data_IF_561351447236
#
_entry.id   IF_561351447236
#
_cell.length_a   1.000
_cell.length_b   1.000
_cell.length_c   1.000
_cell.angle_alpha   90.00
_cell.angle_beta   90.00
_cell.angle_gamma   90.00
#
_symmetry.space_group_name_H-M   'P 1'
#
loop_
_entity.id
_entity.type
_entity.pdbx_description
1 polymer ?
#
# COMPACT_ATOMS: atom_id res chain seq x y z
N UNK A 1 8.34 2.78 -13.19
CA UNK A 1 8.19 2.65 -11.65
C UNK A 1 6.60 2.68 -11.10
N UNK A 2 5.69 1.98 -10.86
CA UNK A 2 4.76 2.19 -10.02
C UNK A 2 5.21 2.40 -8.83
N UNK A 3 5.07 4.10 -8.36
CA UNK A 3 5.11 3.83 -6.71
C UNK A 3 4.01 5.09 -5.97
N UNK A 4 2.88 5.45 -6.91
CA UNK A 4 2.25 6.17 -6.22
C UNK A 4 1.24 5.39 -5.31
N UNK A 5 0.89 5.63 -4.04
CA UNK A 5 0.05 4.96 -3.30
C UNK A 5 -0.11 5.91 -2.13
N UNK A 6 -1.61 5.60 -1.52
CA UNK A 6 -1.65 6.60 -0.31
C UNK A 6 -2.18 5.77 1.45
N UNK A 7 -2.14 5.74 1.96
CA UNK A 7 -2.12 5.27 3.45
C UNK A 7 -4.09 5.00 3.47
N UNK A 8 -3.92 4.47 4.20
CA UNK A 8 -5.20 4.30 5.31
C UNK A 8 -5.19 3.15 6.77
N UNK A 9 -5.18 4.02 7.47
CA UNK A 9 -5.40 3.15 9.25
C UNK A 9 -6.44 4.12 9.97
N UNK A 10 -7.02 3.04 10.94
CA UNK A 10 -8.30 3.22 11.43
C UNK A 10 -9.19 1.92 11.67
N UNK A 11 -10.23 2.05 12.65
CA UNK A 11 -11.18 1.55 12.85
C UNK A 11 -12.24 1.10 11.84
N UNK A 12 -12.16 -0.10 11.06
CA UNK A 12 -13.25 -0.21 9.66
C UNK A 12 -14.32 0.57 9.78
N UNK A 13 -14.89 0.06 10.82
CA UNK A 13 -16.57 0.89 10.94
C UNK A 13 -16.69 2.13 10.71
N UNK A 14 -15.67 2.62 10.94
CA UNK A 14 -15.54 4.53 10.93
C UNK A 14 -15.38 4.92 9.55
N UNK A 15 -14.75 4.14 8.89
CA UNK A 15 -14.61 4.29 7.47
C UNK A 15 -15.84 4.32 6.48
N UNK A 16 -15.81 5.15 5.37
CA UNK A 16 -16.95 5.27 4.37
C UNK A 16 -16.48 3.88 3.38
N UNK A 17 -17.59 4.05 3.21
CA UNK A 17 -16.96 2.71 1.56
C UNK A 17 -16.17 3.86 0.08
N UNK A 18 -16.48 5.17 0.49
CA UNK A 18 -15.94 6.02 -1.00
C UNK A 18 -14.63 6.65 -0.24
N UNK A 19 -14.19 6.15 0.99
CA UNK A 19 -13.01 6.26 1.21
C UNK A 19 -12.20 5.47 0.78
N UNK A 20 -12.68 4.22 1.16
CA UNK A 20 -12.25 2.97 0.58
C UNK A 20 -11.82 2.91 -1.02
N UNK A 21 -12.93 2.92 -1.53
CA UNK A 21 -12.79 3.11 -2.79
C UNK A 21 -11.41 4.66 -2.86
N UNK A 22 -11.85 5.30 -2.65
CA UNK A 22 -10.32 6.38 -2.84
C UNK A 22 -8.66 5.58 -2.79
N UNK A 23 -9.07 5.10 -1.55
CA UNK A 23 -7.61 3.91 -1.51
C UNK A 23 -7.09 3.06 -2.64
N UNK A 24 -8.75 2.43 -3.05
CA UNK A 24 -7.89 1.42 -3.96
C UNK A 24 -8.20 2.39 -5.84
N UNK A 25 -8.77 3.16 -5.92
CA UNK A 25 -8.39 4.08 -7.09
C UNK A 25 -6.85 4.78 -7.43
N UNK A 26 -6.40 4.82 -6.08
CA UNK A 26 -4.96 5.10 -6.12
C UNK A 26 -3.96 3.65 -6.03
N UNK A 27 -4.17 2.84 -5.16
CA UNK A 27 -2.66 1.98 -4.94
C UNK A 27 -3.43 0.86 -5.90
N UNK A 28 -4.39 0.68 -6.44
CA UNK A 28 -4.80 -0.44 -7.56
C UNK A 28 -4.79 0.48 -8.78
N UNK A 29 -6.13 0.80 -9.10
CA UNK A 29 -6.68 0.90 -10.41
C UNK A 29 -5.31 1.79 -11.00
N UNK A 30 -4.61 2.87 -10.16
CA UNK A 30 -3.71 2.94 -10.52
C UNK A 30 -2.18 2.64 -11.29
N UNK A 31 -2.03 1.44 -10.31
CA UNK A 31 -1.23 0.30 -11.11
C UNK A 31 -1.57 0.30 -12.45
N UNK A 32 -2.63 -0.25 -12.24
CA UNK A 32 -3.32 -0.89 -13.57
C UNK A 32 -3.72 -0.34 -14.58
N UNK A 33 -3.69 0.87 -14.70
CA UNK A 33 -3.50 1.99 -15.52
C UNK A 33 -2.57 2.35 -16.21
N UNK A 34 -1.36 2.21 -15.45
CA UNK A 34 -0.22 3.09 -15.80
C UNK A 34 0.60 1.62 -16.42
N UNK A 35 0.04 0.31 -16.02
CA UNK A 35 0.81 -0.97 -16.78
C UNK A 35 -0.21 -0.81 -17.77
N UNK A 36 -1.19 -1.19 -18.19
CA UNK A 36 -2.10 -0.95 -19.13
C UNK A 36 -1.29 0.27 -20.58
N UNK A 37 -1.28 1.35 -19.93
CA UNK A 37 -0.68 2.03 -20.81
C UNK A 37 0.71 1.70 -21.64
N UNK A 38 1.64 0.99 -20.98
CA UNK A 38 2.80 0.75 -21.63
C UNK A 38 3.12 -0.33 -21.85
N UNK A 39 2.00 -1.50 -21.65
CA UNK A 39 2.53 -2.89 -21.72
C UNK A 39 2.20 -3.53 -23.11
N UNK A 40 1.66 -2.88 -23.99
CA UNK A 40 1.33 -2.74 -25.11
C UNK A 40 2.15 -2.69 -26.36
N UNK A 41 3.44 -1.75 -26.08
CA UNK A 41 4.59 -1.23 -26.65
C UNK A 41 5.78 -2.07 -25.86
N UNK A 42 5.89 -2.63 -24.61
CA UNK A 42 6.57 -3.91 -24.21
C UNK A 42 6.48 -5.16 -24.70
N UNK A 43 5.32 -5.33 -25.01
CA UNK A 43 5.14 -6.46 -25.57
C UNK A 43 5.49 -6.67 -27.35
N UNK A 44 5.26 -5.38 -27.81
CA UNK A 44 5.63 -5.86 -29.60
C UNK A 44 6.98 -5.81 -29.49
N UNK A 45 7.98 -4.39 -28.41
CA UNK A 45 9.36 -4.83 -28.36
C UNK A 45 10.36 -6.18 -28.01
N UNK A 46 9.35 -6.69 -27.29
CA UNK A 46 9.80 -8.33 -26.98
C UNK A 46 10.69 -7.65 -25.51
N UNK A 47 10.44 -6.38 -24.79
CA UNK A 47 11.60 -5.96 -23.79
C UNK A 47 10.73 -5.07 -22.98
N UNK A 48 11.28 -5.31 -21.66
CA UNK A 48 10.62 -4.38 -20.69
C UNK A 48 10.87 -4.59 -19.16
N UNK A 49 10.58 -4.37 -18.24
CA UNK A 49 10.69 -4.33 -16.97
C UNK A 49 9.47 -3.43 -16.28
N UNK A 50 8.75 -4.07 -15.72
CA UNK A 50 7.45 -3.26 -15.18
C UNK A 50 8.22 -3.06 -13.39
N UNK A 51 8.45 -2.19 -12.41
CA UNK A 51 8.57 -2.76 -11.00
C UNK A 51 7.46 -1.81 -10.11
N UNK A 52 6.89 -2.22 -9.20
CA UNK A 52 5.69 -1.92 -8.22
C UNK A 52 6.27 -1.83 -7.13
N UNK A 53 5.79 -0.55 -6.49
CA UNK A 53 6.41 -0.28 -5.40
C UNK A 53 4.93 -0.84 -4.32
N UNK A 54 5.11 -2.08 -3.71
CA UNK A 54 3.84 -3.14 -3.19
C UNK A 54 3.94 -2.60 -1.20
N UNK A 55 4.15 -3.67 -0.58
CA UNK A 55 4.44 -3.20 0.91
C UNK A 55 4.61 -4.68 1.76
N UNK A 56 5.06 -4.40 2.74
CA UNK A 56 4.89 -6.26 3.65
C UNK A 56 3.56 -6.24 4.61
N UNK A 57 2.85 -4.93 3.68
CA UNK A 57 1.25 -5.53 4.27
C UNK A 57 0.06 -6.09 2.81
N UNK A 58 0.92 -5.83 1.49
CA UNK A 58 0.51 -6.95 0.52
C UNK A 58 1.11 -8.35 0.82
N UNK A 59 1.59 -8.75 1.78
CA UNK A 59 1.84 -10.30 2.60
C UNK A 59 1.15 -10.51 3.21
N UNK A 60 0.79 -9.85 4.33
CA UNK A 60 0.28 -9.90 5.82
C UNK A 60 -0.83 -8.81 5.88
N UNK A 61 -1.53 -9.57 7.08
CA UNK A 61 -2.59 -8.31 7.38
C UNK A 61 -2.04 -7.74 8.56
N UNK A 62 -2.32 -6.29 8.68
CA UNK A 62 -1.80 -5.65 10.44
C UNK A 62 -2.67 -5.37 10.77
N UNK A 63 -3.23 -4.95 11.84
CA UNK A 63 -4.64 -4.22 12.57
C UNK A 63 -5.07 -3.15 12.47
N UNK A 64 -5.79 -2.71 12.18
CA UNK A 64 -6.75 -1.56 11.51
C UNK A 64 -6.05 -0.96 10.23
N UNK A 65 -5.12 -1.40 8.90
CA UNK A 65 -5.24 -1.27 7.76
C UNK A 65 -5.85 -2.32 7.16
N UNK A 66 -6.84 -2.43 7.64
CA UNK A 66 -7.68 -2.84 7.16
C UNK A 66 -7.57 -2.96 4.87
N UNK A 67 -8.16 -1.66 4.95
CA UNK A 67 -8.29 -0.93 3.94
C UNK A 67 -6.85 -1.11 2.92
N UNK A 68 -5.77 -0.77 2.96
CA UNK A 68 -4.53 -0.06 3.04
C UNK A 68 -3.65 -1.91 2.66
N UNK A 69 -3.94 -2.70 3.66
CA UNK A 69 -3.42 -3.96 3.69
C UNK A 69 -4.47 -4.53 2.34
N UNK A 70 -6.03 -4.17 1.93
CA UNK A 70 -6.26 -5.52 0.95
C UNK A 70 -6.16 -4.64 0.06
N UNK A 71 -5.79 -3.05 -0.24
CA UNK A 71 -5.82 -2.66 -1.84
C UNK A 71 -4.06 -3.39 -2.13
N UNK A 72 -3.03 -3.59 -1.46
CA UNK A 72 -2.05 -3.88 -1.66
C UNK A 72 -1.95 -5.11 -1.68
N UNK A 73 -2.69 -6.42 -1.26
CA UNK A 73 -3.32 -7.50 -1.72
C UNK A 73 -3.31 -7.54 -2.59
N UNK A 74 -4.39 -6.99 -2.82
CA UNK A 74 -4.57 -6.90 -4.61
C UNK A 74 -3.87 -6.59 -5.89
N UNK A 75 -2.91 -5.88 -5.29
CA UNK A 75 -1.66 -5.55 -6.31
C UNK A 75 -0.86 -6.60 -6.31
N UNK A 76 -0.31 -7.39 -5.23
CA UNK A 76 0.59 -8.40 -5.57
C UNK A 76 -0.18 -9.64 -6.33
N UNK A 77 -1.95 -9.65 -6.27
CA UNK A 77 -2.07 -10.75 -7.03
C UNK A 77 -1.90 -10.38 -8.04
N UNK A 78 -2.88 -9.56 -8.81
CA UNK A 78 -2.95 -8.48 -9.93
C UNK A 78 -1.39 -8.92 -10.74
N UNK A 79 -0.43 -8.45 -10.13
CA UNK A 79 1.22 -8.43 -10.77
C UNK A 79 1.39 -10.22 -10.63
N UNK A 80 1.33 -10.69 -9.79
CA UNK A 80 1.67 -12.14 -9.88
C UNK A 80 0.83 -12.79 -10.72
N UNK A 81 -0.15 -12.52 -11.26
CA UNK A 81 -0.68 -13.38 -12.52
C UNK A 81 -0.35 -12.50 -13.59
N UNK A 82 -0.01 -11.49 -14.14
CA UNK A 82 0.88 -10.69 -15.17
C UNK A 82 2.03 -11.68 -14.97
N UNK A 83 2.48 -11.43 -14.24
CA UNK A 83 4.13 -12.03 -14.40
C UNK A 83 4.38 -13.36 -15.06
N UNK A 84 3.82 -14.19 -14.66
CA UNK A 84 3.48 -15.81 -15.67
C UNK A 84 2.77 -14.92 -16.69
N UNK A 85 1.79 -14.81 -17.63
CA UNK A 85 1.74 -13.73 -18.92
C UNK A 85 2.73 -13.44 -19.61
N UNK A 86 3.26 -12.83 -19.01
CA UNK A 86 4.48 -12.11 -19.42
C UNK A 86 5.84 -12.14 -19.78
N UNK A 87 5.85 -13.53 -19.17
CA UNK A 87 7.43 -14.33 -19.44
C UNK A 87 7.36 -14.95 -21.23
N UNK A 88 6.46 -14.94 -21.97
CA UNK A 88 6.39 -15.26 -23.12
C UNK A 88 6.53 -14.28 -24.41
N UNK A 89 6.84 -12.95 -23.39
CA UNK A 89 7.01 -11.75 -24.34
C UNK A 89 8.42 -11.26 -23.87
N UNK A 90 9.10 -11.65 -22.82
CA UNK A 90 10.23 -11.14 -22.43
C UNK A 90 10.20 -9.89 -21.58
N UNK A 91 9.51 -9.57 -21.32
CA UNK A 91 8.53 -8.74 -20.05
C UNK A 91 8.62 -8.85 -18.72
N UNK A 92 9.32 -8.43 -17.69
CA UNK A 92 9.44 -8.75 -16.42
C UNK A 92 8.80 -8.15 -15.58
N UNK A 93 8.06 -8.36 -14.56
CA UNK A 93 7.20 -7.53 -13.07
C UNK A 93 8.52 -8.06 -11.80
N UNK A 94 8.35 -7.06 -11.41
CA UNK A 94 9.21 -7.26 -9.54
C UNK A 94 8.23 -6.43 -8.98
N UNK A 95 7.99 -7.11 -7.93
CA UNK A 95 7.36 -6.06 -6.61
C UNK A 95 8.51 -5.94 -5.43
N UNK A 96 8.45 -4.44 -5.48
CA UNK A 96 9.01 -4.08 -4.22
C UNK A 96 8.76 -4.01 -2.88
N UNK A 97 8.96 -4.71 -1.95
CA UNK A 97 8.13 -5.11 -0.17
C UNK A 97 8.42 -4.23 0.15
N UNK A 98 8.08 -2.91 0.44
CA UNK A 98 9.27 -2.43 1.52
C UNK A 98 8.39 -2.62 3.03
N UNK A 99 9.29 -2.80 4.04
CA UNK A 99 8.88 -2.52 5.78
C UNK A 99 8.16 -0.88 5.80
N UNK A 100 8.25 -0.58 7.31
CA UNK A 100 8.35 1.03 7.72
C UNK A 100 9.38 1.54 6.77
N UNK A 101 8.56 2.92 6.43
CA UNK A 101 9.81 3.69 5.74
C UNK A 101 9.59 4.74 6.40
N UNK A 102 11.04 5.89 6.58
CA UNK A 102 10.32 7.15 7.30
C UNK A 102 10.45 7.98 5.99
N UNK A 103 9.09 8.14 5.65
CA UNK A 103 8.52 9.52 4.31
C UNK A 103 7.69 10.47 4.97
N UNK A 104 7.92 11.35 4.19
CA UNK A 104 6.57 12.33 4.44
C UNK A 104 4.98 11.65 4.64
N UNK A 105 5.02 10.56 4.14
CA UNK A 105 3.66 9.96 3.68
C UNK A 105 3.33 9.11 5.20
N UNK A 106 4.15 8.88 5.73
CA UNK A 106 4.05 8.19 6.93
C UNK A 106 3.70 9.51 8.04
N UNK A 107 4.18 10.42 7.69
CA UNK A 107 4.25 11.63 8.82
C UNK A 107 2.80 12.30 8.53
N UNK A 108 2.70 12.44 7.78
CA UNK A 108 1.48 12.86 7.37
C UNK A 108 -0.44 12.11 7.99
N UNK A 109 0.19 10.70 7.10
CA UNK A 109 -1.12 9.81 7.17
C UNK A 109 -1.10 10.11 9.17
N UNK A 110 0.20 10.14 10.35
CA UNK A 110 -0.30 9.49 11.35
C UNK A 110 -0.76 10.98 12.16
N UNK A 111 -0.73 12.56 11.76
CA UNK A 111 -0.86 13.54 11.91
C UNK A 111 -2.59 13.66 11.51
N UNK A 112 -2.93 13.17 10.38
CA UNK A 112 -4.20 13.05 10.06
C UNK A 112 -5.02 12.39 11.09
N UNK A 113 -4.43 11.03 11.22
CA UNK A 113 -5.68 10.43 11.86
C UNK A 113 -5.22 10.20 13.70
N UNK A 114 -4.17 11.68 13.97
CA UNK A 114 -4.46 11.87 15.73
C UNK A 114 -5.54 13.22 15.88
N UNK A 115 -5.74 13.50 14.98
CA UNK A 115 -6.98 14.36 14.42
C UNK A 115 -8.49 13.89 14.33
N UNK A 116 -8.81 12.34 13.79
CA UNK A 116 -9.73 12.44 13.60
C UNK A 116 -10.66 11.97 14.56
N UNK A 117 -11.53 12.06 13.98
CA UNK A 117 -12.81 11.25 14.94
C UNK A 117 -13.21 9.65 14.44
N UNK A 118 -13.45 8.67 15.11
CA UNK A 118 -13.87 7.37 14.64
C UNK A 118 -15.37 7.32 14.99
N UNK A 119 -16.42 8.16 13.95
CA UNK A 119 -17.80 7.80 14.13
C UNK A 119 -17.93 6.25 13.99
N UNK A 120 -19.41 6.26 14.75
CA UNK A 120 -19.79 4.29 14.57
C UNK A 120 -18.51 3.04 15.53
N UNK A 121 -17.44 3.86 15.70
CA UNK A 121 -16.66 2.75 16.42
C UNK A 121 -16.98 3.12 18.05
N UNK A 122 -17.17 1.56 18.52
CA UNK A 122 -17.11 1.44 19.89
C UNK A 122 -16.13 1.62 21.07
N UNK A 123 -16.53 2.30 22.33
CA UNK A 123 -15.47 2.56 22.83
C UNK A 123 -14.13 1.68 23.47
N UNK A 124 -14.35 0.27 22.80
CA UNK A 124 -13.23 -0.15 23.13
C UNK A 124 -12.03 -0.54 22.63
N UNK A 125 -12.91 -0.53 21.30
CA UNK A 125 -12.20 -0.32 19.74
C UNK A 125 -11.40 0.45 19.67
N UNK A 126 -12.24 1.74 19.70
CA UNK A 126 -11.28 3.21 19.84
C UNK A 126 -10.11 3.61 20.93
N UNK A 127 -9.90 2.63 21.99
CA UNK A 127 -9.43 2.68 23.38
C UNK A 127 -8.14 1.74 22.14
N UNK A 128 -8.37 0.81 21.67
CA UNK A 128 -7.44 -0.40 21.43
C UNK A 128 -6.42 0.54 20.30
N UNK A 129 -7.46 0.81 19.36
CA UNK A 129 -6.59 1.68 18.81
C UNK A 129 -5.74 3.24 18.87
N UNK A 130 -5.97 3.95 19.92
CA UNK A 130 -5.42 5.02 20.60
C UNK A 130 -4.43 4.59 21.27
N UNK A 131 -4.97 4.11 22.17
CA UNK A 131 -3.79 3.55 23.64
C UNK A 131 -3.25 2.65 23.29
N UNK A 132 -3.28 1.73 22.47
CA UNK A 132 -2.19 0.46 21.71
C UNK A 132 -1.58 0.23 20.64
N UNK A 133 -2.43 0.72 19.53
CA UNK A 133 -1.92 0.38 18.11
C UNK A 133 -1.27 1.48 17.79
N UNK A 134 -1.41 2.95 17.88
CA UNK A 134 -1.02 4.11 17.72
C UNK A 134 0.52 3.96 18.55
N UNK A 135 0.24 3.82 19.74
CA UNK A 135 2.28 3.64 20.20
C UNK A 135 3.08 3.06 19.60
N UNK A 136 2.14 1.83 19.31
CA UNK A 136 3.07 0.79 18.89
C UNK A 136 3.93 0.75 17.22
N UNK A 137 2.73 1.21 16.56
CA UNK A 137 3.32 1.94 15.08
C UNK A 137 4.01 2.91 15.15
N UNK A 138 4.28 3.69 16.01
CA UNK A 138 5.33 5.38 16.14
C UNK A 138 6.50 4.19 16.65
N UNK A 139 6.55 3.40 17.83
CA UNK A 139 7.59 2.84 18.32
C UNK A 139 8.00 1.63 16.97
N UNK A 140 7.41 1.55 16.30
CA UNK A 140 7.85 0.36 15.16
C UNK A 140 8.49 1.55 14.01
N UNK A 141 7.96 2.23 13.62
CA UNK A 141 8.69 3.18 12.79
C UNK A 141 10.01 3.83 12.95
N UNK A 142 10.06 4.41 14.40
CA UNK A 142 11.29 4.82 14.70
C UNK A 142 12.21 3.85 14.88
N UNK A 143 12.01 2.36 15.15
CA UNK A 143 12.80 1.44 15.25
C UNK A 143 13.71 0.35 14.16
N UNK A 144 12.06 0.59 13.70
CA UNK A 144 12.61 -0.52 12.07
C UNK A 144 12.65 0.32 10.92
N UNK A 145 12.02 1.46 10.98
CA UNK A 145 12.07 2.66 9.84
C UNK A 145 13.52 2.48 8.53
N UNK A 146 13.50 2.26 7.45
CA UNK A 146 14.28 2.23 6.77
C UNK A 146 14.05 4.13 6.02
N UNK A 147 15.02 4.19 5.17
CA UNK A 147 15.15 5.41 4.65
C UNK A 147 14.65 5.35 3.18
N UNK A 148 14.64 6.87 2.81
CA UNK A 148 14.17 6.31 1.23
C UNK A 148 15.15 5.71 0.27
N UNK A 149 16.59 6.21 0.66
CA UNK A 149 17.48 5.81 0.20
C UNK A 149 17.81 4.43 -0.06
N UNK A 150 17.76 4.23 1.37
CA UNK A 150 17.98 2.31 1.40
C UNK A 150 16.93 1.82 1.03
N UNK A 151 15.63 2.29 0.39
CA UNK A 151 15.02 1.35 -0.50
C UNK A 151 14.83 1.63 -1.56
N UNK A 152 15.53 2.83 -2.47
CA UNK A 152 15.67 2.69 -3.92
C UNK A 152 17.26 2.41 -4.19
N UNK A 153 17.99 1.67 -3.32
CA UNK A 153 19.21 0.71 -3.58
C UNK A 153 18.83 -0.16 -3.97
#
# INVERSE_FOLDING_TARGET
VNNAGVGHVGPVESVSVEEMKRVFETNFFGVVRMIKAVLPEMKRRQSGHIVVISSVMGLQGIVFNDVYAASKFAVEGFCESLAVQLLQFNVFVSMVEPGPVNTDFELKLMEEVSRSQFPGTDPVTVRYFKDVYLPASHEIFATLGQSPAAVAE
#
